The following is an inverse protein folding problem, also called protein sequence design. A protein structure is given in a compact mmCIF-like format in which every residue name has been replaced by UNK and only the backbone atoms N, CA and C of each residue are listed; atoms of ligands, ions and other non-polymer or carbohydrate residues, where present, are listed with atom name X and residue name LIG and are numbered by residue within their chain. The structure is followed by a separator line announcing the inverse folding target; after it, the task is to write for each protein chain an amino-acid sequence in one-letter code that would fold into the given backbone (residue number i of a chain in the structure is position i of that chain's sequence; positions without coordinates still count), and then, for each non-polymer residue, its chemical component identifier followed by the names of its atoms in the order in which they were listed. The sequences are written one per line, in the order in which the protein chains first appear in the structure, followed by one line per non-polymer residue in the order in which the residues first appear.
data_IF_056099150381
#
_entry.id   IF_056099150381
#
_cell.length_a   1.000
_cell.length_b   1.000
_cell.length_c   1.000
_cell.angle_alpha   90.00
_cell.angle_beta   90.00
_cell.angle_gamma   90.00
#
_symmetry.space_group_name_H-M   'P 1'
#
loop_
_entity.id
_entity.type
_entity.pdbx_description
1 polymer ?
#
# COMPACT_ATOMS: atom_id res chain seq x y z
N UNK A 1 -1.26 -11.33 10.96
CA UNK A 1 -2.35 -10.00 10.58
C UNK A 1 -1.92 -9.15 11.60
N UNK A 2 -0.81 -8.19 11.17
CA UNK A 2 -0.30 -7.41 11.90
C UNK A 2 -1.44 -6.14 12.04
N UNK A 3 -1.74 -5.77 13.07
CA UNK A 3 -2.78 -4.13 13.50
C UNK A 3 -1.59 -2.99 13.32
N UNK A 4 -2.18 -2.01 13.01
CA UNK A 4 -1.63 -1.27 13.16
C UNK A 4 -2.34 0.12 14.06
N UNK A 5 -0.99 0.45 15.28
CA UNK A 5 -1.71 1.70 15.59
C UNK A 5 -1.88 3.10 14.90
N UNK A 6 -3.12 3.58 15.45
CA UNK A 6 -3.55 5.23 14.62
C UNK A 6 -2.55 5.97 13.99
N UNK A 7 -1.64 5.70 14.47
CA UNK A 7 -0.47 6.58 14.06
C UNK A 7 0.52 6.40 12.86
N UNK A 8 0.75 4.85 13.14
CA UNK A 8 1.34 4.18 11.49
C UNK A 8 0.51 4.60 10.55
N UNK A 9 -0.63 4.15 10.72
CA UNK A 9 -1.92 4.23 9.89
C UNK A 9 -1.85 5.35 8.82
N UNK A 10 -1.82 6.50 9.68
CA UNK A 10 -2.00 7.88 9.52
C UNK A 10 -0.46 8.56 8.88
N UNK A 11 0.43 7.95 9.22
CA UNK A 11 1.61 7.56 8.50
C UNK A 11 1.79 7.59 6.96
N UNK A 12 1.38 6.40 6.98
CA UNK A 12 1.64 5.37 5.84
C UNK A 12 0.32 6.00 4.72
N UNK A 13 -0.89 6.61 5.63
CA UNK A 13 -1.57 7.24 4.46
C UNK A 13 -1.65 8.53 3.76
N UNK A 14 -0.72 9.00 4.62
CA UNK A 14 -0.23 10.06 3.68
C UNK A 14 1.07 10.57 2.99
N UNK A 15 1.89 9.33 3.08
CA UNK A 15 3.25 8.96 2.43
C UNK A 15 2.06 8.33 1.22
N UNK A 16 1.09 7.55 0.82
CA UNK A 16 0.50 7.09 -0.05
C UNK A 16 -0.17 8.05 -0.81
N UNK A 17 -0.45 9.40 -0.21
CA UNK A 17 -0.91 10.48 -0.74
C UNK A 17 0.07 11.39 -1.33
N UNK A 18 1.12 11.12 -1.09
CA UNK A 18 2.27 12.27 -1.69
C UNK A 18 2.89 11.77 -3.02
N UNK A 19 2.76 10.62 -3.28
CA UNK A 19 3.46 9.73 -4.38
C UNK A 19 2.86 10.05 -5.56
N UNK A 20 4.35 10.67 -6.64
CA UNK A 20 4.32 11.20 -7.35
C UNK A 20 4.10 10.59 -8.66
N UNK A 21 3.24 11.37 -9.36
CA UNK A 21 3.16 10.25 -10.85
C UNK A 21 4.01 9.89 -11.61
N UNK A 22 4.55 8.72 -12.58
CA UNK A 22 5.10 8.54 -13.46
C UNK A 22 4.81 7.56 -14.25
N UNK A 23 5.88 7.36 -15.35
CA UNK A 23 5.18 6.27 -16.48
C UNK A 23 5.38 5.12 -16.23
N UNK A 24 4.40 4.27 -16.79
CA UNK A 24 3.75 2.90 -16.05
C UNK A 24 4.24 1.49 -16.68
N UNK A 25 5.09 0.91 -16.35
CA UNK A 25 5.88 -0.80 -16.62
C UNK A 25 4.83 -1.74 -16.62
N UNK A 26 4.77 -2.99 -17.39
CA UNK A 26 3.57 -3.69 -17.17
C UNK A 26 4.13 -5.00 -15.86
N UNK A 27 3.33 -4.59 -14.95
CA UNK A 27 3.37 -5.59 -14.08
C UNK A 27 2.67 -6.80 -14.09
N UNK A 28 3.23 -8.28 -13.70
CA UNK A 28 2.35 -9.34 -13.62
C UNK A 28 2.07 -9.89 -12.13
N UNK A 29 2.81 -9.26 -10.88
CA UNK A 29 2.76 -9.43 -9.26
C UNK A 29 3.02 -8.32 -8.89
N UNK A 30 2.14 -7.86 -8.12
CA UNK A 30 2.27 -6.89 -6.75
C UNK A 30 2.62 -7.04 -5.95
N UNK A 31 4.19 -7.16 -5.21
CA UNK A 31 4.64 -8.12 -3.83
C UNK A 31 3.96 -7.30 -2.48
N UNK A 32 3.45 -6.15 -2.88
CA UNK A 32 3.32 -5.27 -1.40
C UNK A 32 1.83 -4.72 -1.51
N UNK A 33 1.20 -4.66 -0.10
CA UNK A 33 0.49 -4.28 -0.35
C UNK A 33 -0.47 -3.64 1.35
N UNK A 34 -1.68 -2.67 1.21
CA UNK A 34 -2.39 -2.48 2.29
C UNK A 34 -3.88 -2.49 2.26
N UNK A 35 -4.49 -3.40 3.63
CA UNK A 35 -5.69 -3.68 3.00
C UNK A 35 -6.49 -2.83 4.22
N UNK A 36 -7.62 -2.00 4.20
CA UNK A 36 -7.90 -1.02 5.14
C UNK A 36 -9.56 -2.03 5.49
N UNK A 37 -9.95 -2.36 6.16
CA UNK A 37 -10.70 -3.02 7.28
C UNK A 37 -12.06 -1.82 8.06
N UNK A 38 -13.14 -2.30 7.69
CA UNK A 38 -14.07 -1.46 8.29
C UNK A 38 -14.52 -2.52 9.28
N UNK A 39 -15.78 -2.20 10.21
CA UNK A 39 -16.80 -2.71 10.68
C UNK A 39 -17.66 -3.68 10.21
N UNK A 40 -17.92 -3.93 8.97
CA UNK A 40 -18.52 -5.00 8.23
C UNK A 40 -17.48 -5.73 7.29
N UNK A 41 -16.39 -5.67 6.81
CA UNK A 41 -15.51 -6.05 6.11
C UNK A 41 -14.61 -5.00 5.32
N UNK A 42 -13.97 -5.71 4.33
CA UNK A 42 -12.87 -4.88 3.51
C UNK A 42 -13.61 -3.47 3.10
N UNK A 43 -12.84 -2.57 3.15
CA UNK A 43 -13.16 -1.56 2.33
C UNK A 43 -12.47 -1.33 1.68
N UNK A 44 -11.05 -1.11 1.30
CA UNK A 44 -9.94 -1.13 0.19
C UNK A 44 -8.80 -1.81 0.38
N UNK A 45 -7.84 -2.07 -0.92
CA UNK A 45 -6.60 -2.83 -0.95
C UNK A 45 -6.00 -1.80 -2.02
N UNK A 46 -4.97 -1.59 -1.72
CA UNK A 46 -3.88 -1.20 -2.31
C UNK A 46 -2.27 -2.01 -2.25
N UNK A 47 -2.33 -2.04 -4.02
CA UNK A 47 -1.35 -2.98 -4.13
C UNK A 47 -0.61 -2.38 -4.85
N UNK A 48 1.14 -2.57 -4.69
CA UNK A 48 2.36 -1.75 -4.78
C UNK A 48 3.32 -2.76 -5.27
N UNK A 49 4.02 -2.26 -6.64
CA UNK A 49 5.07 -2.71 -7.38
C UNK A 49 5.83 -1.98 -7.20
N UNK A 50 6.81 -2.10 -6.24
CA UNK A 50 8.06 -1.16 -6.27
C UNK A 50 9.41 -1.05 -7.24
N UNK A 51 9.25 -2.41 -7.83
CA UNK A 51 10.13 -2.85 -9.13
C UNK A 51 9.40 -2.01 -10.01
N UNK A 52 8.04 -2.10 -10.36
CA UNK A 52 7.78 -2.08 -11.85
C UNK A 52 6.97 -0.83 -11.70
N UNK A 53 7.26 -0.02 -10.86
CA UNK A 53 6.28 1.61 -10.45
C UNK A 53 5.77 1.76 -10.09
N UNK A 54 4.27 1.01 -9.99
CA UNK A 54 2.87 0.95 -9.75
C UNK A 54 2.34 0.43 -8.94
N UNK A 55 0.99 1.16 -8.98
CA UNK A 55 0.01 0.75 -7.54
C UNK A 55 -1.39 0.52 -8.46
N UNK A 56 -1.94 -0.36 -7.68
CA UNK A 56 -3.75 -0.20 -8.41
C UNK A 56 -4.28 -0.14 -6.37
N UNK A 57 -5.62 0.58 -6.95
CA UNK A 57 -6.17 0.32 -5.84
C UNK A 57 -7.34 -0.51 -5.95
N UNK A 58 -8.69 -1.01 -5.31
CA UNK A 58 -9.64 -1.91 -5.32
C UNK A 58 -9.99 -2.06 -4.14
N UNK A 59 -11.74 -2.13 -4.43
CA UNK A 59 -12.58 -2.69 -3.72
C UNK A 59 -13.82 -1.99 -3.34
N UNK A 60 -14.66 -2.05 -2.47
CA UNK A 60 -16.37 -1.47 -2.71
C UNK A 60 -15.92 -0.10 -2.00
N UNK A 61 -14.72 0.49 -1.31
CA UNK A 61 -14.98 1.71 -1.18
C UNK A 61 -14.24 2.97 -2.09
N UNK A 62 -13.31 1.87 -3.03
CA UNK A 62 -13.10 3.01 -3.88
C UNK A 62 -13.77 3.08 -5.19
N UNK A 63 -14.12 4.13 -5.83
CA UNK A 63 -14.37 4.82 -6.78
C UNK A 63 -13.71 4.27 -7.76
N UNK A 64 -14.65 3.97 -9.03
CA UNK A 64 -14.41 3.40 -10.50
C UNK A 64 -13.20 3.87 -11.29
N UNK A 65 -13.20 5.29 -11.48
CA UNK A 65 -12.17 5.86 -12.04
C UNK A 65 -10.83 5.93 -11.57
N UNK A 66 -10.61 5.54 -9.99
CA UNK A 66 -9.48 4.94 -9.38
C UNK A 66 -9.18 3.66 -9.44
N UNK A 67 -10.04 2.44 -9.76
CA UNK A 67 -9.88 1.17 -9.32
C UNK A 67 -8.75 0.67 -10.71
N UNK A 68 -7.48 1.32 -11.18
CA UNK A 68 -6.82 1.13 -12.63
C UNK A 68 -5.81 0.92 -11.50
N UNK A 69 -4.81 0.66 -12.77
CA UNK A 69 -3.32 0.40 -12.33
C UNK A 69 -2.90 1.64 -12.96
N UNK A 70 -1.79 2.54 -11.65
CA UNK A 70 -1.44 3.88 -11.89
C UNK A 70 0.12 3.65 -11.45
N UNK A 71 0.98 4.54 -12.24
CA UNK A 71 2.50 4.57 -12.34
C UNK A 71 2.55 5.56 -11.30
N UNK A 72 3.34 5.31 -10.18
CA UNK A 72 4.45 6.19 -9.28
C UNK A 72 6.24 6.33 -9.11
N UNK A 73 6.53 7.16 -8.75
CA UNK A 73 7.78 7.20 -8.69
C UNK A 73 8.08 5.92 -7.08
N UNK A 74 8.58 5.33 -7.64
CA UNK A 74 9.26 4.29 -6.72
C UNK A 74 10.75 5.06 -5.90
N UNK A 75 11.52 5.51 -6.54
CA UNK A 75 12.89 6.33 -5.93
C UNK A 75 12.38 7.78 -4.93
N UNK A 76 11.32 7.89 -5.20
CA UNK A 76 10.87 9.38 -3.97
C UNK A 76 11.15 9.09 -2.59
N UNK A 77 11.52 9.99 -2.17
CA UNK A 77 11.52 9.92 -0.54
C UNK A 77 10.19 9.15 0.10
N UNK A 78 8.82 9.69 -0.33
CA UNK A 78 8.03 9.01 0.26
C UNK A 78 7.93 7.66 -0.17
N UNK A 79 8.11 6.99 -1.16
CA UNK A 79 8.25 5.71 -1.89
C UNK A 79 8.95 4.77 -0.83
N UNK A 80 10.29 5.68 -0.94
CA UNK A 80 11.09 4.77 0.02
C UNK A 80 10.43 4.27 1.28
N UNK A 81 10.59 5.21 1.89
CA UNK A 81 10.21 5.16 3.40
C UNK A 81 8.43 4.16 3.85
N UNK A 82 7.77 4.05 2.47
CA UNK A 82 6.72 3.04 2.48
C UNK A 82 7.00 1.56 2.61
N UNK A 83 7.89 1.78 1.49
CA UNK A 83 8.94 0.65 1.62
C UNK A 83 9.48 0.02 2.14
N UNK A 84 10.04 0.79 3.29
CA UNK A 84 11.23 0.44 4.49
C UNK A 84 9.85 -0.02 5.77
N UNK A 85 8.75 0.70 6.21
CA UNK A 85 7.65 -0.05 6.68
C UNK A 85 6.94 -1.17 6.07
N UNK A 86 7.03 -1.50 5.23
CA UNK A 86 6.84 -2.74 4.61
C UNK A 86 7.83 -3.84 4.86
N UNK A 87 9.21 -3.55 4.65
CA UNK A 87 9.88 -4.47 5.22
C UNK A 87 10.18 -4.80 6.64
N UNK A 88 10.02 -3.91 7.24
CA UNK A 88 9.92 -3.83 8.58
C UNK A 88 8.53 -4.82 9.46
N UNK A 89 7.62 -5.21 8.77
CA UNK A 89 6.60 -6.02 8.70
C UNK A 89 7.08 -7.45 8.54
N UNK A 90 7.55 -7.46 7.31
CA UNK A 90 7.95 -8.91 7.19
C UNK A 90 8.61 -9.26 8.24
N UNK A 91 9.47 -8.76 8.58
CA UNK A 91 10.35 -9.29 9.50
C UNK A 91 9.90 -9.29 10.83
N UNK A 92 9.09 -8.78 11.73
CA UNK A 92 8.10 -9.21 12.61
C UNK A 92 7.37 -10.31 13.10
N UNK A 93 7.44 -11.19 13.59
CA UNK A 93 7.25 -12.21 14.73
C UNK A 93 5.79 -12.18 14.29
N UNK A 94 5.35 -13.24 13.69
CA UNK A 94 3.54 -13.23 13.17
C UNK A 94 2.98 -13.40 14.24
N UNK A 95 2.67 -13.45 15.73
CA UNK A 95 2.08 -14.11 16.73
C UNK A 95 1.63 -12.95 17.64
N UNK A 96 0.60 -12.96 18.02
CA UNK A 96 0.17 -12.54 19.68
C UNK A 96 -0.26 -13.31 20.64
N UNK A 97 0.55 -13.54 21.74
CA UNK A 97 -0.25 -14.27 23.10
C UNK A 97 -1.68 -14.45 23.25
N UNK A 98 -1.85 -15.55 23.28
CA UNK A 98 -3.18 -16.09 23.61
C UNK A 98 -4.04 -15.56 24.72
#
# INVERSE_FOLDING_TARGET
MDVWATDEVRQALALIADLPDQDMHRCFFPGWGIRAHGTDGPLFEIAFCFQCHNLMMRGPAVPAERQRLTGFDADSPPSQELLRMFRACEGAPQNPPS
#
